data_IF_243119081058
#
_entry.id   IF_243119081058
#
_cell.length_a   1.000
_cell.length_b   1.000
_cell.length_c   1.000
_cell.angle_alpha   90.00
_cell.angle_beta   90.00
_cell.angle_gamma   90.00
#
_symmetry.space_group_name_H-M   'P 1'
#
loop_
_entity.id
_entity.type
_entity.pdbx_description
1 polymer ?
#
# COMPACT_ATOMS: atom_id res chain seq x y z
N UNK A 1 12.83 -28.32 -1.23
CA UNK A 1 12.65 -26.95 -0.94
C UNK A 1 11.52 -26.51 -1.08
N UNK A 2 11.11 -25.51 0.22
CA UNK A 2 9.81 -24.82 -0.21
C UNK A 2 10.26 -23.26 -0.68
N UNK A 3 9.75 -23.62 -2.06
CA UNK A 3 9.71 -22.30 -3.22
C UNK A 3 9.33 -21.16 -2.43
N UNK A 4 10.78 -20.28 -2.08
CA UNK A 4 9.98 -18.90 -1.61
C UNK A 4 8.77 -18.31 -2.90
N UNK A 5 8.02 -17.16 -1.89
CA UNK A 5 6.73 -16.95 -3.17
C UNK A 5 7.00 -15.50 -3.96
N UNK A 6 6.82 -15.75 -5.73
CA UNK A 6 7.26 -14.44 -5.97
C UNK A 6 7.74 -13.56 -5.87
N UNK A 7 6.70 -13.14 -4.54
CA UNK A 7 6.49 -11.43 -4.05
C UNK A 7 7.85 -11.37 -3.79
N UNK A 8 8.47 -12.27 -3.38
CA UNK A 8 9.50 -12.17 -1.84
C UNK A 8 10.63 -11.95 -2.88
N UNK A 9 10.96 -12.64 -4.15
CA UNK A 9 12.32 -12.39 -4.59
C UNK A 9 12.01 -11.21 -5.43
N UNK A 10 10.79 -10.66 -5.75
CA UNK A 10 10.61 -9.25 -6.57
C UNK A 10 11.09 -8.04 -5.45
N UNK A 11 10.79 -8.13 -4.51
CA UNK A 11 10.95 -7.23 -3.50
C UNK A 11 12.48 -7.26 -3.23
N UNK A 12 13.69 -8.75 -3.00
CA UNK A 12 14.73 -8.34 -2.85
C UNK A 12 15.56 -8.26 -3.64
N UNK A 13 14.96 -7.93 -5.29
CA UNK A 13 15.39 -7.33 -6.04
C UNK A 13 15.38 -5.89 -6.33
N UNK A 14 14.12 -5.45 -6.03
CA UNK A 14 13.86 -4.15 -5.52
C UNK A 14 14.80 -2.97 -4.46
N UNK A 15 15.06 -4.55 -3.45
CA UNK A 15 15.80 -3.64 -2.07
C UNK A 15 17.20 -3.52 -2.12
N UNK A 16 17.79 -4.21 -3.17
CA UNK A 16 19.07 -4.40 -3.62
C UNK A 16 19.29 -3.38 -4.71
N UNK A 17 18.15 -2.90 -5.40
CA UNK A 17 18.22 -1.82 -6.21
C UNK A 17 18.56 -0.45 -5.44
N UNK A 18 17.38 -0.20 -4.70
CA UNK A 18 17.01 0.60 -3.30
C UNK A 18 18.43 0.91 -2.93
N UNK A 19 19.43 0.07 -2.06
CA UNK A 19 20.43 0.54 -1.40
C UNK A 19 21.32 0.96 -2.19
N UNK A 20 21.46 0.52 -3.15
CA UNK A 20 22.78 1.41 -4.46
C UNK A 20 22.24 2.41 -4.90
N UNK A 21 21.46 2.42 -5.18
CA UNK A 21 20.50 4.18 -5.29
C UNK A 21 21.38 5.25 -4.18
N UNK A 22 20.62 4.39 -2.85
CA UNK A 22 20.43 5.00 -1.83
C UNK A 22 22.23 5.69 -0.93
N UNK A 23 22.94 4.87 -1.60
CA UNK A 23 24.04 4.84 -1.16
C UNK A 23 25.09 5.59 -2.15
N UNK A 24 24.34 6.33 -3.07
CA UNK A 24 25.45 7.50 -3.89
C UNK A 24 24.21 8.69 -3.59
N UNK A 25 23.78 8.48 -2.27
CA UNK A 25 22.79 10.13 -2.02
C UNK A 25 23.89 11.29 -1.59
N UNK A 26 24.02 11.98 -1.30
CA UNK A 26 25.18 12.96 -0.92
C UNK A 26 25.39 13.06 0.69
N UNK A 27 26.16 12.98 1.17
CA UNK A 27 26.75 12.84 2.73
C UNK A 27 25.61 13.68 3.46
N UNK A 28 25.04 14.85 3.84
CA UNK A 28 24.10 15.68 3.62
C UNK A 28 23.11 15.17 3.79
N UNK A 29 22.24 14.32 2.81
CA UNK A 29 21.25 13.50 3.23
C UNK A 29 21.04 12.18 4.43
N UNK A 30 21.84 11.60 4.30
CA UNK A 30 22.13 10.11 4.95
C UNK A 30 21.69 10.22 6.22
N UNK A 31 21.76 11.55 7.12
CA UNK A 31 21.08 10.93 8.70
C UNK A 31 19.72 11.54 8.18
N UNK A 32 19.19 11.90 7.47
CA UNK A 32 17.34 11.84 7.14
C UNK A 32 16.81 10.84 6.30
N UNK A 33 16.88 11.36 4.85
CA UNK A 33 16.22 10.90 4.02
C UNK A 33 16.17 9.27 4.18
N UNK A 34 17.43 9.37 3.57
CA UNK A 34 18.01 7.47 3.41
C UNK A 34 17.78 6.42 4.49
N UNK A 35 18.69 7.24 5.79
CA UNK A 35 18.07 6.06 6.42
C UNK A 35 16.50 6.16 7.04
N UNK A 36 15.69 6.82 6.42
CA UNK A 36 14.21 6.65 7.12
C UNK A 36 13.96 5.44 5.45
N UNK A 37 14.75 6.02 4.40
CA UNK A 37 13.81 4.76 3.35
C UNK A 37 14.38 3.34 3.61
N UNK A 38 16.11 3.44 4.06
CA UNK A 38 16.83 1.82 4.21
C UNK A 38 15.71 1.14 5.16
N UNK A 39 15.25 1.47 6.21
CA UNK A 39 14.72 1.51 8.00
C UNK A 39 13.48 1.00 6.98
N UNK A 40 12.15 1.46 6.46
CA UNK A 40 11.38 1.01 6.01
C UNK A 40 11.44 0.28 5.01
N UNK A 41 12.57 -0.18 3.92
CA UNK A 41 12.57 -0.74 2.88
C UNK A 41 13.13 -2.36 3.42
N UNK A 42 13.71 -2.27 4.42
CA UNK A 42 14.00 -3.40 5.82
C UNK A 42 12.87 -3.93 6.37
N UNK A 43 12.29 -2.70 6.96
CA UNK A 43 11.10 -3.58 7.85
C UNK A 43 10.34 -4.29 6.78
N UNK A 44 10.00 -3.70 5.86
CA UNK A 44 9.46 -4.16 4.66
C UNK A 44 9.53 -6.08 4.10
N UNK A 45 10.75 -6.25 4.12
CA UNK A 45 11.26 -7.63 4.05
C UNK A 45 11.25 -8.23 5.55
N UNK A 46 11.17 -7.39 6.14
CA UNK A 46 11.00 -8.67 7.59
C UNK A 46 9.94 -9.02 7.48
N UNK A 47 8.43 -7.95 7.13
CA UNK A 47 7.50 -8.32 6.82
C UNK A 47 6.81 -9.62 6.18
N UNK A 48 7.80 -9.63 4.71
CA UNK A 48 7.23 -10.65 3.94
C UNK A 48 8.20 -12.08 4.51
N UNK A 49 9.32 -12.14 5.11
CA UNK A 49 9.38 -12.99 5.73
C UNK A 49 8.26 -13.50 6.65
N UNK A 50 8.46 -12.94 7.52
CA UNK A 50 7.15 -13.24 8.22
C UNK A 50 5.95 -14.13 7.50
N UNK A 51 5.40 -12.93 7.06
CA UNK A 51 4.41 -13.87 6.06
C UNK A 51 4.47 -15.11 5.36
N UNK A 52 5.72 -15.66 5.51
CA UNK A 52 5.90 -16.44 4.56
C UNK A 52 5.90 -17.91 5.25
N UNK A 53 5.73 -17.62 6.69
CA UNK A 53 5.55 -18.83 7.79
C UNK A 53 4.47 -18.64 8.41
N UNK A 54 3.33 -17.53 8.11
CA UNK A 54 2.58 -17.71 9.10
C UNK A 54 1.46 -18.14 7.96
N UNK A 55 0.32 -18.77 9.01
CA UNK A 55 -1.18 -18.97 8.11
C UNK A 55 -2.06 -17.84 8.09
N UNK A 56 -2.09 -17.23 9.04
CA UNK A 56 -2.86 -15.70 9.09
C UNK A 56 -1.86 -14.65 8.47
N UNK A 57 -1.71 -14.54 7.69
CA UNK A 57 -0.32 -13.46 6.89
C UNK A 57 -1.22 -12.39 6.82
N UNK A 58 -2.43 -12.22 6.47
CA UNK A 58 -3.56 -11.10 6.08
C UNK A 58 -3.53 -10.17 7.43
N UNK A 59 -2.83 -10.74 8.59
CA UNK A 59 -3.11 -9.73 9.67
C UNK A 59 -1.41 -8.39 9.59
N UNK A 60 -1.12 -8.78 8.22
CA UNK A 60 0.24 -8.10 7.98
C UNK A 60 -0.32 -7.21 7.09
N UNK A 61 -1.11 -7.02 6.25
CA UNK A 61 -1.51 -6.69 5.36
C UNK A 61 -1.89 -5.14 5.46
N UNK A 62 -1.99 -4.33 6.43
CA UNK A 62 -1.79 -3.24 6.85
C UNK A 62 -0.82 -2.54 7.07
N UNK A 63 0.49 -3.13 8.01
CA UNK A 63 1.76 -2.68 7.64
C UNK A 63 2.31 -3.01 6.80
N UNK A 64 2.59 -3.93 5.72
CA UNK A 64 3.26 -3.65 4.66
C UNK A 64 2.29 -2.90 3.61
N UNK A 65 1.45 -2.74 3.43
CA UNK A 65 0.74 -1.70 2.49
C UNK A 65 1.22 -0.63 2.78
N UNK A 66 1.24 0.36 4.12
CA UNK A 66 1.48 1.71 4.63
C UNK A 66 2.76 1.95 4.73
N UNK A 67 3.61 0.83 4.40
CA UNK A 67 5.52 0.66 4.58
C UNK A 67 5.31 1.09 2.37
N UNK A 68 5.23 0.40 2.29
CA UNK A 68 5.31 0.31 0.35
C UNK A 68 4.64 1.52 0.24
N UNK A 69 3.42 2.26 0.73
CA UNK A 69 3.10 3.74 0.49
C UNK A 69 4.05 4.79 1.17
N UNK A 70 5.00 4.35 2.17
CA UNK A 70 5.90 5.33 2.65
C UNK A 70 7.25 5.48 1.51
N UNK A 71 7.46 4.01 0.84
CA UNK A 71 8.24 4.29 -0.06
C UNK A 71 8.06 5.20 -1.17
N UNK A 72 7.16 4.98 -1.90
CA UNK A 72 6.66 5.83 -2.85
C UNK A 72 6.80 7.33 -2.26
N UNK A 73 6.17 7.91 -1.37
CA UNK A 73 6.33 9.19 -0.73
C UNK A 73 7.69 9.42 -0.89
N UNK A 74 8.73 8.49 0.06
CA UNK A 74 9.80 9.17 0.22
C UNK A 74 11.18 9.25 -0.98
N UNK A 75 10.51 8.49 -1.90
CA UNK A 75 11.05 8.35 -3.25
C UNK A 75 10.41 9.49 -4.19
N UNK A 76 9.74 9.74 -3.88
CA UNK A 76 9.47 11.25 -4.63
C UNK A 76 9.64 12.53 -4.05
N UNK A 77 9.69 12.91 -2.68
CA UNK A 77 11.10 13.61 -2.44
C UNK A 77 11.93 13.68 -2.52
N UNK A 78 12.90 12.33 -2.83
CA UNK A 78 14.10 12.17 -3.17
C UNK A 78 14.40 12.75 -4.47
N UNK A 79 13.29 12.62 -5.46
CA UNK A 79 13.49 13.08 -6.71
C UNK A 79 13.27 14.65 -6.84
N UNK A 80 12.13 14.70 -6.03
CA UNK A 80 11.87 16.89 -5.75
C UNK A 80 13.22 17.03 -5.43
N UNK A 81 14.33 16.83 -4.53
CA UNK A 81 15.42 16.97 -4.47
C UNK A 81 17.02 16.69 -5.35
N UNK A 82 16.63 16.54 -6.54
CA UNK A 82 17.36 15.52 -7.27
C UNK A 82 18.25 14.31 -7.24
N UNK A 83 17.64 13.47 -5.91
CA UNK A 83 18.95 12.37 -5.85
C UNK A 83 18.46 11.58 -6.66
N UNK A 84 17.30 11.27 -7.21
CA UNK A 84 16.78 10.42 -8.04
C UNK A 84 16.54 11.17 -9.44
N UNK A 85 16.92 10.39 -10.50
CA UNK A 85 15.91 10.84 -11.83
C UNK A 85 14.42 10.60 -11.84
N UNK A 86 13.92 10.84 -12.92
CA UNK A 86 12.59 10.83 -13.44
C UNK A 86 12.39 9.42 -13.96
N UNK A 87 12.99 8.73 -14.31
CA UNK A 87 13.30 7.36 -14.96
C UNK A 87 13.65 6.34 -13.51
N UNK A 88 14.27 6.58 -12.98
CA UNK A 88 14.40 5.64 -11.61
C UNK A 88 13.43 5.70 -11.02
N UNK A 89 12.81 6.98 -10.44
CA UNK A 89 11.54 7.21 -9.78
C UNK A 89 10.71 6.19 -10.13
N UNK A 90 10.33 6.47 -11.51
CA UNK A 90 9.02 5.14 -12.32
C UNK A 90 9.30 4.28 -12.15
N UNK A 91 10.85 3.69 -12.21
CA UNK A 91 11.16 2.68 -12.17
C UNK A 91 10.48 2.19 -10.69
N UNK A 92 11.47 2.56 -9.45
CA UNK A 92 10.81 2.09 -8.29
C UNK A 92 9.51 2.05 -7.66
N UNK A 93 8.87 3.43 -8.38
CA UNK A 93 7.41 3.21 -8.62
C UNK A 93 6.81 1.97 -9.18
N UNK A 94 6.83 1.61 -10.25
CA UNK A 94 6.89 0.72 -10.78
C UNK A 94 6.56 -0.80 -10.12
N UNK A 95 7.64 -0.90 -9.53
CA UNK A 95 7.66 -2.35 -8.81
C UNK A 95 7.75 -2.13 -7.35
N UNK A 96 7.47 -0.96 -6.69
CA UNK A 96 6.43 -0.95 -5.63
C UNK A 96 5.00 -1.36 -6.09
N UNK A 97 4.10 -0.85 -7.36
CA UNK A 97 2.77 -0.95 -7.14
C UNK A 97 2.73 -2.41 -7.58
N UNK A 98 3.71 -2.98 -8.00
CA UNK A 98 3.56 -4.39 -8.80
C UNK A 98 3.39 -5.31 -7.42
N UNK A 99 4.79 -4.90 -6.39
CA UNK A 99 4.84 -5.83 -5.03
C UNK A 99 3.26 -5.58 -4.32
N UNK A 100 2.71 -4.34 -4.80
CA UNK A 100 1.55 -4.04 -3.78
C UNK A 100 0.17 -4.60 -4.18
N UNK A 101 0.46 -5.38 -5.44
CA UNK A 101 -0.52 -6.13 -6.80
C UNK A 101 -0.66 -7.48 -6.15
N UNK A 102 1.06 -7.85 -6.11
CA UNK A 102 0.94 -9.57 -5.74
C UNK A 102 0.80 -9.85 -4.26
N UNK A 103 1.21 -8.57 -3.28
CA UNK A 103 0.76 -8.89 -1.91
C UNK A 103 -0.82 -8.77 -1.52
N UNK A 104 -1.65 -8.26 -2.19
CA UNK A 104 -2.86 -8.27 -1.90
C UNK A 104 -3.37 -9.54 -2.76
N UNK A 105 -3.25 -10.12 -4.38
CA UNK A 105 -3.37 -10.99 -4.44
C UNK A 105 -3.17 -12.46 -3.68
N UNK A 106 -1.93 -12.50 -2.87
CA UNK A 106 -1.19 -13.66 -2.09
C UNK A 106 -1.91 -13.74 -0.77
N UNK A 107 -2.51 -12.54 0.02
CA UNK A 107 -3.11 -12.47 1.28
C UNK A 107 -4.44 -12.81 1.03
N UNK A 108 -5.02 -12.66 -0.05
CA UNK A 108 -6.35 -13.18 0.05
C UNK A 108 -7.37 -12.02 -0.03
N UNK A 109 -7.37 -10.87 0.44
CA UNK A 109 -8.32 -10.07 0.47
C UNK A 109 -9.40 -9.66 -0.67
N UNK A 110 -10.16 -10.22 -0.69
CA UNK A 110 -11.22 -9.88 -1.53
C UNK A 110 -11.57 -8.40 -1.70
N UNK A 111 -11.23 -8.10 -3.00
CA UNK A 111 -11.52 -6.29 -3.16
C UNK A 111 -13.37 -6.48 -2.26
N UNK A 112 -12.98 -6.02 -1.07
CA UNK A 112 -14.28 -5.30 -0.57
C UNK A 112 -14.99 -4.63 -1.75
N UNK A 113 -16.27 -5.10 -1.92
CA UNK A 113 -17.06 -3.97 -3.19
C UNK A 113 -16.54 -2.99 -2.75
N UNK A 114 -15.66 -2.26 -3.63
CA UNK A 114 -15.24 -1.00 -3.88
C UNK A 114 -17.07 -0.25 -4.75
N UNK A 115 -17.84 -0.26 -4.17
CA UNK A 115 -19.28 0.25 -4.32
C UNK A 115 -19.34 1.76 -5.14
N UNK A 116 -19.36 0.82 -7.00
CA UNK A 116 -18.48 2.62 -7.63
C UNK A 116 -19.94 3.82 -7.37
N UNK A 117 -19.58 4.74 -6.71
CA UNK A 117 -20.36 6.21 -6.81
C UNK A 117 -21.30 5.86 -5.43
N UNK A 118 -21.99 7.18 -4.80
CA UNK A 118 -22.50 7.26 -3.68
C UNK A 118 -24.11 6.81 -4.19
N UNK A 119 -24.56 5.98 -3.26
CA UNK A 119 -25.83 6.65 -3.13
C UNK A 119 -26.40 6.15 -1.20
N UNK A 120 -26.50 7.73 -0.93
CA UNK A 120 -26.30 7.40 0.43
C UNK A 120 -27.84 6.59 0.95
N UNK A 121 -28.17 5.79 1.98
CA UNK A 121 -29.55 5.45 2.13
C UNK A 121 -30.62 6.24 2.22
N UNK A 122 -31.38 5.48 0.98
CA UNK A 122 -32.91 6.16 0.58
C UNK A 122 -33.46 7.00 1.80
N UNK A 123 -33.38 7.95 2.35
CA UNK A 123 -34.47 9.06 3.55
C UNK A 123 -35.74 8.06 3.17
N UNK A 124 -36.03 7.46 4.00
CA UNK A 124 -37.54 7.19 4.39
C UNK A 124 -38.50 8.40 3.94
N UNK A 125 -39.30 8.34 2.96
CA UNK A 125 -40.49 9.77 3.60
C UNK A 125 -40.90 9.54 4.60
N UNK A 126 -40.48 11.01 5.22
CA UNK A 126 -42.05 10.99 6.28
C UNK A 126 -42.64 11.82 4.51
N UNK A 127 -44.65 11.63 4.64
CA UNK A 127 -45.13 12.11 4.45
C UNK A 127 -46.54 11.13 4.34
N UNK A 128 -47.08 10.47 5.03
CA UNK A 128 -48.68 10.33 4.46
C UNK A 128 -49.34 8.89 5.83
N UNK A 129 -50.00 9.97 6.54
CA UNK A 129 -51.05 9.62 7.38
C UNK A 129 -51.69 10.87 7.96
N UNK A 130 -52.18 11.81 7.17
CA UNK A 130 -52.97 12.86 6.94
C UNK A 130 -54.51 12.68 6.28
N UNK A 131 -55.55 12.16 7.32
CA UNK A 131 -56.93 12.64 7.40
C UNK A 131 -57.95 11.42 6.54
N UNK A 132 -58.48 10.82 6.99
CA UNK A 132 -59.69 10.56 6.45
C UNK A 132 -60.69 10.55 7.81
N UNK A 133 -61.86 11.51 7.99
CA UNK A 133 -62.63 11.67 8.61
C UNK A 133 -63.95 11.54 8.13
N UNK A 134 -64.59 11.17 9.42
CA UNK A 134 -65.76 10.99 9.22
C UNK A 134 -66.51 10.14 8.26
N UNK A 135 -67.41 9.12 8.80
CA UNK A 135 -69.15 8.80 8.50
C UNK A 135 -69.50 7.98 9.48
N UNK A 136 -70.73 8.74 10.64
CA UNK A 136 -71.81 8.33 10.42
C UNK A 136 -71.75 6.58 11.26
N UNK A 137 -71.99 6.29 12.61
CA UNK A 137 -73.31 5.61 13.00
C UNK A 137 -73.52 5.48 14.56
#
# INVERSE_FOLDING_TARGET
MSTRPPIYTRYYDLLGWLLDRLARFPKSSRFGLVQKIEKVALDNLEILIEAIYRKDRDVLYGTLNIGLEKLRVFLRLSNDRGHLSIEQLRYAVGEIDEIGRMWHGWTGRPRANQEPGGRAPARRSLGEVGALSDKVS
#
